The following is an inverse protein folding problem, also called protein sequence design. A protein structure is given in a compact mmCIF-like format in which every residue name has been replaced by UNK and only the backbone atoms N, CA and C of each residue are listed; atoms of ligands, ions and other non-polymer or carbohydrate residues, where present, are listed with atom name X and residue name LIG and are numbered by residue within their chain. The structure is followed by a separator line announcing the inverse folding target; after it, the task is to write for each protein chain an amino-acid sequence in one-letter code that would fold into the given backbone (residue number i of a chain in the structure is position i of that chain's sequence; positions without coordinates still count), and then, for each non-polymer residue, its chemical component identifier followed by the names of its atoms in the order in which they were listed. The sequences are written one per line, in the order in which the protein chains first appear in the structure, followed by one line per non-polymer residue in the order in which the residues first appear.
data_IF_661037537732
#
_entry.id   IF_661037537732
#
_cell.length_a   1.000
_cell.length_b   1.000
_cell.length_c   1.000
_cell.angle_alpha   90.00
_cell.angle_beta   90.00
_cell.angle_gamma   90.00
#
_symmetry.space_group_name_H-M   'P 1'
#
loop_
_entity.id
_entity.type
_entity.pdbx_description
1 polymer ?
#
# COMPACT_ATOMS: atom_id res chain seq x y z
N UNK A 1 25.21 -21.39 3.08
CA UNK A 1 25.19 -21.24 1.39
C UNK A 1 25.89 -19.72 1.62
N UNK A 2 26.64 -19.14 0.45
CA UNK A 2 27.22 -18.30 0.44
C UNK A 2 26.07 -17.10 0.38
N UNK A 3 26.71 -15.47 0.34
CA UNK A 3 26.35 -15.07 -0.17
C UNK A 3 25.91 -14.67 -1.68
N UNK A 4 26.98 -15.66 -2.70
CA UNK A 4 27.95 -15.19 -3.69
C UNK A 4 26.30 -15.60 -4.43
N UNK A 5 25.99 -17.65 -3.63
CA UNK A 5 25.00 -18.57 -4.11
C UNK A 5 23.47 -17.53 -4.13
N UNK A 6 23.48 -17.45 -2.76
CA UNK A 6 21.75 -16.57 -3.01
C UNK A 6 21.86 -15.65 -3.85
N UNK A 7 22.72 -14.31 -4.21
CA UNK A 7 22.58 -13.49 -5.05
C UNK A 7 22.24 -13.85 -6.59
N UNK A 8 22.93 -14.75 -7.13
CA UNK A 8 22.70 -16.05 -8.14
C UNK A 8 21.26 -16.16 -8.09
N UNK A 9 20.65 -16.81 -6.90
CA UNK A 9 19.19 -17.19 -7.07
C UNK A 9 18.01 -15.98 -7.50
N UNK A 10 18.44 -15.32 -6.88
CA UNK A 10 17.69 -13.69 -7.15
C UNK A 10 18.15 -12.76 -8.14
N UNK A 11 18.82 -13.37 -9.28
CA UNK A 11 19.55 -13.16 -10.63
C UNK A 11 20.63 -12.00 -10.65
N UNK A 12 21.04 -11.92 -9.46
CA UNK A 12 22.06 -10.49 -9.38
C UNK A 12 23.57 -11.23 -9.31
N UNK A 13 23.80 -10.14 -10.56
CA UNK A 13 25.31 -10.91 -10.96
C UNK A 13 26.14 -9.14 -10.81
N UNK A 14 27.19 -9.08 -9.50
CA UNK A 14 28.06 -8.22 -9.12
C UNK A 14 28.96 -7.81 -10.30
N UNK A 15 28.92 -6.52 -10.83
CA UNK A 15 29.48 -6.23 -12.09
C UNK A 15 30.70 -5.10 -11.38
N UNK A 16 30.98 -4.01 -10.63
CA UNK A 16 31.59 -3.14 -9.59
C UNK A 16 31.05 -2.92 -8.31
N UNK A 17 32.11 -2.34 -7.63
CA UNK A 17 31.68 -1.78 -6.58
C UNK A 17 31.90 -0.06 -6.45
N UNK A 18 30.92 0.90 -5.84
CA UNK A 18 30.81 1.93 -5.73
C UNK A 18 32.16 2.01 -5.15
N UNK A 19 32.56 3.26 -6.05
CA UNK A 19 34.21 4.17 -4.42
C UNK A 19 33.39 4.91 -3.21
N UNK A 20 34.35 4.92 -2.72
CA UNK A 20 33.91 5.15 -0.99
C UNK A 20 33.59 6.82 -1.25
N UNK A 21 34.14 7.61 -1.92
CA UNK A 21 33.51 8.96 -2.09
C UNK A 21 31.80 9.14 -2.80
N UNK A 22 31.65 8.53 -3.74
CA UNK A 22 30.31 7.80 -3.83
C UNK A 22 29.17 7.43 -2.94
N UNK A 23 29.40 6.49 -2.14
CA UNK A 23 28.46 6.37 -1.25
C UNK A 23 28.65 7.31 0.06
N UNK A 24 29.90 7.95 0.18
CA UNK A 24 29.88 8.94 1.56
C UNK A 24 28.87 10.32 0.96
N UNK A 25 28.92 10.13 -0.43
CA UNK A 25 28.02 11.50 -1.19
C UNK A 25 26.21 11.15 -0.60
N UNK A 26 26.37 9.55 -1.59
CA UNK A 26 25.25 8.88 -0.88
C UNK A 26 24.39 9.20 -0.05
N UNK A 27 25.24 9.28 1.23
CA UNK A 27 24.43 8.94 2.67
C UNK A 27 24.95 10.38 2.95
N UNK A 28 25.40 11.05 2.89
CA UNK A 28 25.32 12.27 3.43
C UNK A 28 23.82 12.82 2.77
N UNK A 29 23.84 12.95 1.43
CA UNK A 29 22.66 13.32 1.19
C UNK A 29 21.16 12.69 1.54
N UNK A 30 21.68 11.37 1.42
CA UNK A 30 20.27 10.59 1.98
C UNK A 30 19.97 11.16 3.99
N UNK A 31 20.65 11.10 4.79
CA UNK A 31 20.83 11.48 5.81
C UNK A 31 20.47 12.83 6.43
N UNK A 32 20.69 13.81 5.62
CA UNK A 32 20.08 14.99 5.11
C UNK A 32 18.75 15.20 5.14
N UNK A 33 18.13 14.77 3.98
CA UNK A 33 17.04 14.49 3.25
C UNK A 33 15.93 13.77 4.19
N UNK A 34 15.93 12.78 4.61
CA UNK A 34 15.44 11.51 5.52
C UNK A 34 14.90 12.94 7.04
N UNK A 35 15.78 13.23 7.62
CA UNK A 35 15.80 14.23 8.56
C UNK A 35 15.51 15.49 8.68
N UNK A 36 15.36 16.05 7.58
CA UNK A 36 14.34 16.99 7.32
C UNK A 36 12.93 16.66 6.56
N UNK A 37 12.66 15.65 6.52
CA UNK A 37 11.28 15.06 5.40
C UNK A 37 10.55 14.45 6.98
N UNK A 38 11.01 14.20 8.02
CA UNK A 38 11.00 13.42 9.31
C UNK A 38 11.27 13.45 10.35
N UNK A 39 11.31 15.14 10.78
CA UNK A 39 11.93 16.00 11.76
C UNK A 39 11.51 15.29 13.49
N UNK A 40 10.46 14.69 13.11
CA UNK A 40 9.60 14.25 14.39
C UNK A 40 9.91 12.60 14.53
N UNK A 41 10.49 11.83 14.21
CA UNK A 41 10.92 10.66 14.31
C UNK A 41 11.96 9.93 14.72
N UNK A 42 12.65 11.50 15.32
CA UNK A 42 14.28 10.84 16.55
C UNK A 42 15.41 10.45 15.83
N UNK A 43 15.21 11.09 14.50
CA UNK A 43 16.30 10.38 13.37
C UNK A 43 17.52 11.66 13.92
N UNK A 44 19.11 10.95 14.19
CA UNK A 44 19.83 12.01 14.45
C UNK A 44 20.70 11.98 12.65
N UNK A 45 21.05 12.99 12.18
CA UNK A 45 21.35 13.00 11.08
C UNK A 45 23.21 12.32 11.00
N UNK A 46 23.61 13.01 12.03
CA UNK A 46 25.12 12.06 11.82
C UNK A 46 24.99 10.61 12.15
N UNK A 47 24.62 10.05 12.95
CA UNK A 47 24.72 8.84 13.23
C UNK A 47 23.91 7.98 11.95
N UNK A 48 22.98 8.69 11.18
CA UNK A 48 22.40 8.15 9.90
C UNK A 48 23.45 8.08 8.85
N UNK A 49 24.19 9.53 9.12
CA UNK A 49 25.60 9.50 7.86
C UNK A 49 26.35 8.21 8.42
N UNK A 50 27.04 8.32 9.29
CA UNK A 50 28.43 6.81 9.96
C UNK A 50 27.48 5.67 9.63
N UNK A 51 26.29 5.32 9.84
CA UNK A 51 25.52 4.23 9.37
C UNK A 51 25.70 4.04 7.96
N UNK A 52 25.09 4.96 7.18
CA UNK A 52 25.16 4.67 5.97
C UNK A 52 26.09 4.27 4.84
N UNK A 53 26.94 5.23 5.30
CA UNK A 53 28.82 5.20 4.96
C UNK A 53 29.52 4.03 4.57
N UNK A 54 28.99 3.68 5.67
CA UNK A 54 29.60 1.66 6.03
C UNK A 54 28.71 1.00 4.96
N UNK A 55 27.95 1.09 4.49
CA UNK A 55 26.92 -0.01 3.31
C UNK A 55 28.37 -0.35 1.87
N UNK A 56 28.14 -1.55 1.77
CA UNK A 56 28.60 -1.53 0.79
C UNK A 56 27.79 -1.57 -0.51
N UNK A 57 27.68 -0.84 -1.47
CA UNK A 57 27.06 -0.37 -2.76
C UNK A 57 27.91 -0.70 -3.85
N UNK A 58 27.02 -1.84 -4.53
CA UNK A 58 27.58 -2.34 -6.13
C UNK A 58 26.41 -1.53 -7.54
N UNK A 59 27.36 -1.65 -8.35
CA UNK A 59 26.47 -2.14 -9.80
C UNK A 59 26.37 -3.64 -9.87
N UNK A 60 25.32 -4.00 -10.31
CA UNK A 60 25.09 -5.51 -10.60
C UNK A 60 23.93 -5.32 -11.59
N UNK A 61 24.15 -7.04 -12.40
CA UNK A 61 23.12 -6.93 -13.60
C UNK A 61 21.98 -7.53 -12.98
N UNK A 62 20.66 -7.38 -12.92
CA UNK A 62 19.40 -7.61 -12.11
C UNK A 62 18.05 -8.26 -13.52
N UNK A 63 17.51 -9.17 -13.03
CA UNK A 63 16.19 -9.30 -13.76
C UNK A 63 15.46 -8.03 -14.07
N UNK A 64 15.04 -8.27 -15.53
CA UNK A 64 14.13 -6.42 -15.71
C UNK A 64 13.04 -7.05 -15.32
N UNK A 65 12.44 -5.57 -14.79
CA UNK A 65 11.03 -5.72 -14.19
C UNK A 65 11.17 -6.25 -12.81
N UNK A 66 12.06 -6.34 -12.15
CA UNK A 66 12.20 -6.39 -10.69
C UNK A 66 12.24 -5.37 -9.72
N UNK A 67 12.95 -4.86 -9.92
CA UNK A 67 13.51 -3.67 -8.81
C UNK A 67 14.97 -2.91 -9.26
N UNK A 68 15.17 -1.42 -9.63
CA UNK A 68 16.07 -0.85 -9.86
C UNK A 68 17.16 -0.72 -8.80
N UNK A 69 16.87 -1.19 -7.52
CA UNK A 69 17.79 -1.52 -6.75
C UNK A 69 17.59 -2.14 -5.33
N UNK A 70 18.05 -2.78 -5.00
CA UNK A 70 17.76 -3.89 -3.79
C UNK A 70 18.97 -3.92 -2.80
N UNK A 71 18.69 -4.05 -1.83
CA UNK A 71 18.98 -4.57 -0.59
C UNK A 71 18.90 -5.27 0.03
N UNK A 72 20.26 -6.17 0.00
CA UNK A 72 20.49 -7.43 0.32
C UNK A 72 20.64 -7.91 1.85
N UNK A 73 19.53 -7.78 2.70
CA UNK A 73 20.52 -7.53 4.18
C UNK A 73 21.03 -9.35 4.88
N UNK A 74 21.57 -9.95 4.04
CA UNK A 74 22.25 -11.15 4.18
C UNK A 74 23.45 -10.68 4.45
N UNK A 75 23.80 -9.67 3.28
CA UNK A 75 25.62 -8.84 4.00
C UNK A 75 25.74 -7.30 3.71
N UNK A 76 24.13 -7.09 3.92
CA UNK A 76 24.23 -5.33 4.12
C UNK A 76 24.23 -4.92 2.95
N UNK A 77 24.20 -4.68 2.09
CA UNK A 77 24.81 -4.34 0.71
C UNK A 77 23.48 -4.18 -0.32
N UNK A 78 23.47 -2.57 -0.82
CA UNK A 78 22.86 -2.54 -1.88
C UNK A 78 23.29 -2.61 -3.43
N UNK A 79 22.54 -3.49 -4.30
CA UNK A 79 22.64 -3.45 -5.59
C UNK A 79 22.09 -2.45 -6.52
N UNK A 80 22.92 -1.87 -7.58
CA UNK A 80 21.81 -0.96 -8.49
C UNK A 80 21.75 -1.38 -9.88
N UNK A 81 20.80 -1.49 -10.65
CA UNK A 81 20.70 -2.11 -11.67
C UNK A 81 21.61 -1.41 -12.33
N UNK A 82 22.68 -2.06 -13.46
CA UNK A 82 23.01 -1.49 -14.40
C UNK A 82 22.68 -0.80 -15.56
N UNK A 83 21.65 0.00 -15.84
CA UNK A 83 21.19 0.52 -16.42
C UNK A 83 20.46 1.63 -16.01
N UNK A 84 20.86 2.08 -14.72
CA UNK A 84 20.52 3.15 -13.76
C UNK A 84 21.50 4.36 -14.08
N UNK A 85 21.46 5.29 -14.91
CA UNK A 85 22.32 6.63 -14.69
C UNK A 85 23.13 6.77 -13.12
N UNK A 86 24.13 7.20 -13.73
CA UNK A 86 25.04 7.88 -12.00
C UNK A 86 23.87 8.42 -11.49
N UNK A 87 23.42 9.88 -12.00
CA UNK A 87 22.65 10.55 -11.55
C UNK A 87 21.75 10.15 -10.70
N UNK A 88 20.83 9.20 -11.43
CA UNK A 88 19.35 8.53 -10.78
C UNK A 88 19.71 7.43 -9.90
N UNK A 89 21.15 6.90 -9.34
CA UNK A 89 21.48 6.16 -7.94
C UNK A 89 21.04 6.77 -7.04
N UNK A 90 21.06 8.39 -6.45
CA UNK A 90 20.54 8.75 -5.05
C UNK A 90 19.06 8.35 -5.02
N UNK A 91 18.04 8.44 -6.03
CA UNK A 91 16.60 8.60 -5.71
C UNK A 91 16.58 6.73 -5.54
N UNK A 92 17.42 5.64 -6.31
CA UNK A 92 16.55 4.41 -5.75
C UNK A 92 17.64 3.96 -4.23
N UNK A 93 19.10 4.83 -3.95
CA UNK A 93 19.62 4.59 -2.53
C UNK A 93 18.68 4.73 -1.63
N UNK A 94 17.40 5.67 -1.85
CA UNK A 94 16.79 6.43 -0.94
C UNK A 94 16.06 4.85 0.27
N UNK A 95 15.49 4.68 -0.88
CA UNK A 95 14.24 3.53 -0.63
C UNK A 95 14.85 2.26 0.61
N UNK A 96 16.37 1.92 -0.32
CA UNK A 96 17.12 0.57 0.19
C UNK A 96 17.95 1.16 1.41
N UNK A 97 18.27 2.45 1.25
CA UNK A 97 18.65 2.85 2.74
C UNK A 97 17.45 2.81 4.02
N UNK A 98 16.64 3.27 3.69
CA UNK A 98 15.28 3.11 4.33
C UNK A 98 15.21 1.37 4.97
N UNK A 99 15.04 0.67 4.33
CA UNK A 99 15.22 -0.89 4.47
C UNK A 99 15.99 -1.26 5.60
N UNK A 100 17.77 -0.77 5.37
CA UNK A 100 18.72 -1.06 6.14
C UNK A 100 18.64 -0.19 7.62
N UNK A 101 17.86 0.98 7.47
CA UNK A 101 17.68 1.48 8.77
C UNK A 101 16.56 0.33 9.64
N UNK A 102 15.58 0.28 9.11
CA UNK A 102 14.95 -0.85 9.39
C UNK A 102 15.50 -2.15 10.17
N UNK A 103 16.48 -2.66 9.86
CA UNK A 103 17.09 -3.40 10.48
C UNK A 103 16.75 -3.93 11.78
N UNK A 104 15.83 -4.60 12.51
CA UNK A 104 16.75 -5.70 14.05
C UNK A 104 17.02 -6.67 13.86
N UNK A 105 18.04 -7.41 14.56
CA UNK A 105 18.96 -8.58 14.74
C UNK A 105 18.65 -8.81 16.03
N UNK A 106 18.72 -10.20 16.03
CA UNK A 106 18.96 -10.82 17.15
C UNK A 106 20.54 -10.67 17.71
N UNK A 107 20.91 -11.10 18.56
CA UNK A 107 22.27 -11.39 19.15
C UNK A 107 23.42 -11.98 18.48
N UNK A 108 22.82 -13.29 18.02
CA UNK A 108 23.59 -14.16 16.63
C UNK A 108 23.44 -13.59 15.51
N UNK A 109 23.26 -12.05 15.38
CA UNK A 109 22.85 -11.11 13.91
C UNK A 109 22.06 -11.62 12.79
N UNK A 110 20.86 -12.74 12.97
CA UNK A 110 19.93 -13.23 12.57
C UNK A 110 18.61 -11.70 12.22
N UNK A 111 18.28 -11.86 11.51
CA UNK A 111 17.11 -10.63 10.77
C UNK A 111 16.03 -11.10 11.68
N UNK A 112 15.11 -10.29 12.93
CA UNK A 112 14.15 -10.44 13.30
C UNK A 112 13.20 -9.95 12.43
N UNK A 113 13.52 -8.55 12.14
CA UNK A 113 12.08 -7.70 11.79
C UNK A 113 12.65 -6.30 11.23
N UNK A 114 12.25 -5.84 9.72
CA UNK A 114 12.70 -5.13 9.32
C UNK A 114 11.01 -4.95 9.22
N UNK A 115 11.20 -2.97 9.54
CA UNK A 115 9.78 -1.89 9.55
C UNK A 115 8.25 -3.17 9.76
N UNK A 116 7.59 -2.93 8.81
CA UNK A 116 6.35 -3.61 9.07
C UNK A 116 6.36 -5.29 8.65
N UNK A 117 7.65 -6.25 8.88
CA UNK A 117 7.14 -7.06 7.97
C UNK A 117 8.09 -7.87 9.47
N UNK A 118 7.53 -9.43 9.31
CA UNK A 118 8.26 -10.16 10.84
C UNK A 118 8.68 -11.34 10.09
N UNK A 119 10.03 -11.54 10.78
CA UNK A 119 10.82 -12.64 9.71
C UNK A 119 11.14 -13.56 10.97
N UNK A 120 10.13 -13.86 12.34
CA UNK A 120 10.66 -14.39 13.15
C UNK A 120 9.79 -15.92 13.29
N UNK A 121 8.26 -15.79 11.77
CA UNK A 121 7.80 -16.72 11.37
C UNK A 121 8.25 -17.53 10.32
N UNK A 122 7.37 -19.15 10.06
CA UNK A 122 7.71 -19.66 9.18
C UNK A 122 7.83 -19.73 7.56
N UNK A 123 6.89 -17.98 7.85
CA UNK A 123 6.02 -17.47 6.26
C UNK A 123 6.46 -16.02 6.46
N UNK A 124 7.15 -15.38 5.88
CA UNK A 124 7.02 -13.57 6.09
C UNK A 124 6.24 -13.23 6.01
N UNK A 125 5.48 -12.20 6.80
CA UNK A 125 3.98 -11.31 6.83
C UNK A 125 4.68 -10.10 7.11
N UNK A 126 3.67 -9.39 5.99
CA UNK A 126 3.71 -8.14 5.71
C UNK A 126 4.76 -7.78 4.80
N UNK A 127 5.40 -7.95 3.95
CA UNK A 127 6.18 -7.70 3.15
C UNK A 127 5.68 -6.51 2.08
N UNK A 128 4.91 -6.74 1.61
CA UNK A 128 4.14 -5.76 0.51
C UNK A 128 3.41 -4.85 1.31
N UNK A 129 2.91 -4.85 2.35
CA UNK A 129 2.93 -3.33 3.56
C UNK A 129 3.97 -2.80 3.75
N UNK A 130 4.99 -3.57 3.98
CA UNK A 130 6.52 -2.91 4.15
C UNK A 130 7.11 -2.08 3.36
N UNK A 131 6.82 -2.89 2.24
CA UNK A 131 7.34 -2.15 0.61
C UNK A 131 6.42 -1.13 0.23
N UNK A 132 5.59 -1.21 0.03
CA UNK A 132 4.79 0.06 -0.20
C UNK A 132 4.68 0.99 0.75
N UNK A 133 4.90 0.83 2.32
CA UNK A 133 5.45 2.13 2.85
C UNK A 133 6.68 2.80 3.12
N UNK A 134 7.82 2.38 2.90
CA UNK A 134 9.17 2.39 2.03
C UNK A 134 8.64 3.47 1.23
N UNK A 135 7.93 2.44 0.35
CA UNK A 135 8.15 3.44 -1.12
C UNK A 135 6.96 4.58 -1.00
N UNK A 136 6.44 4.76 -0.28
CA UNK A 136 5.32 5.80 -0.10
C UNK A 136 6.72 6.70 0.77
N UNK A 137 7.20 6.65 1.78
CA UNK A 137 8.23 7.38 2.42
C UNK A 137 9.58 8.13 1.26
N UNK A 138 10.04 6.94 0.59
CA UNK A 138 11.08 7.39 -0.65
C UNK A 138 10.32 8.72 -1.44
N UNK A 139 9.01 8.28 -1.60
CA UNK A 139 8.12 9.24 -2.76
C UNK A 139 8.15 10.46 -1.82
N UNK A 140 7.75 10.27 -0.71
CA UNK A 140 7.78 11.57 0.21
C UNK A 140 8.95 12.51 0.05
N UNK A 141 10.59 11.54 0.29
CA UNK A 141 11.49 12.21 0.68
C UNK A 141 12.01 12.92 -1.07
N UNK A 142 11.57 12.50 -2.14
CA UNK A 142 11.87 12.67 -3.43
C UNK A 142 10.89 13.69 -3.75
N UNK A 143 9.75 14.09 -3.25
CA UNK A 143 8.76 14.76 -3.85
C UNK A 143 8.21 14.65 -5.05
N UNK A 144 7.82 13.10 -5.19
CA UNK A 144 7.07 12.99 -6.46
C UNK A 144 5.54 13.72 -6.30
N UNK A 145 4.98 14.07 -7.59
CA UNK A 145 3.99 14.37 -7.86
C UNK A 145 2.99 13.36 -7.99
N UNK A 146 1.78 13.84 -7.43
CA UNK A 146 0.58 12.80 -7.73
C UNK A 146 0.67 12.82 -8.94
N UNK A 147 0.47 11.37 -9.27
CA UNK A 147 0.07 10.79 -11.12
C UNK A 147 -0.95 10.52 -11.11
N UNK A 148 -2.11 10.00 -12.49
CA UNK A 148 -3.10 9.43 -12.02
C UNK A 148 -2.66 8.01 -13.27
N UNK A 149 -2.87 7.19 -12.81
CA UNK A 149 -2.50 5.65 -13.33
C UNK A 149 -3.55 5.18 -13.45
N UNK A 150 -3.30 3.80 -13.96
CA UNK A 150 -4.47 2.77 -14.68
C UNK A 150 -3.47 1.44 -14.85
N UNK A 151 -3.43 0.17 -14.04
CA UNK A 151 -3.09 -1.03 -13.43
C UNK A 151 -3.83 -1.65 -13.28
N UNK A 152 -4.02 -2.70 -14.38
CA UNK A 152 -4.87 -4.09 -14.29
C UNK A 152 -6.77 -3.74 -14.23
N UNK A 153 -6.84 -2.68 -14.99
CA UNK A 153 -7.95 -2.02 -14.93
C UNK A 153 -8.38 -1.30 -13.75
N UNK A 154 -7.41 -1.26 -13.23
CA UNK A 154 -7.89 -0.02 -11.32
C UNK A 154 -7.36 0.71 -11.87
N UNK A 155 -7.86 2.08 -11.53
CA UNK A 155 -7.72 3.47 -11.75
C UNK A 155 -7.41 4.29 -10.29
N UNK A 156 -6.60 4.95 -10.42
CA UNK A 156 -5.92 5.59 -8.99
C UNK A 156 -5.08 6.75 -9.26
N UNK A 157 -5.19 7.68 -8.54
CA UNK A 157 -4.04 8.93 -7.78
C UNK A 157 -3.35 8.20 -7.36
N UNK A 158 -1.41 8.36 -7.88
CA UNK A 158 -0.67 7.68 -6.17
C UNK A 158 0.37 9.32 -6.76
N UNK A 159 1.85 8.70 -5.34
CA UNK A 159 3.26 9.53 -5.43
C UNK A 159 4.11 8.52 -5.76
N UNK A 160 3.58 7.22 -6.59
CA UNK A 160 4.52 6.05 -6.59
C UNK A 160 4.04 4.94 -7.59
N UNK A 161 3.68 5.86 -9.34
CA UNK A 161 3.46 5.24 -10.42
C UNK A 161 4.03 4.26 -10.97
N UNK A 162 5.79 3.97 -11.00
CA UNK A 162 5.94 3.33 -11.39
C UNK A 162 6.55 2.28 -9.95
N UNK A 163 6.22 1.82 -8.84
CA UNK A 163 6.48 1.35 -8.09
C UNK A 163 5.75 1.18 -7.21
N UNK A 164 5.40 -0.49 -6.97
CA UNK A 164 4.37 -1.09 -5.54
C UNK A 164 3.01 0.17 -6.04
N UNK A 165 2.54 0.02 -7.31
CA UNK A 165 1.50 1.28 -6.90
C UNK A 165 0.07 1.21 -6.13
N UNK A 166 -0.03 -0.20 -6.94
CA UNK A 166 -1.65 -1.57 -5.98
C UNK A 166 -1.35 -1.09 -5.01
N UNK A 167 -0.18 -1.43 -4.43
CA UNK A 167 0.00 -2.07 -2.77
C UNK A 167 0.23 -0.31 -2.07
N UNK A 168 0.59 0.85 -2.52
CA UNK A 168 0.67 2.19 -2.16
C UNK A 168 -0.24 2.93 -2.18
N UNK A 169 -1.50 2.37 -3.44
CA UNK A 169 -2.52 3.23 -2.82
C UNK A 169 -3.49 2.41 -1.66
N UNK A 170 -3.66 0.91 -1.86
CA UNK A 170 -3.77 0.76 -0.37
C UNK A 170 -3.83 0.44 0.90
N UNK A 171 -2.16 0.98 0.94
CA UNK A 171 -1.24 1.18 1.91
C UNK A 171 -1.88 3.11 2.22
N UNK A 172 -1.88 3.35 1.31
CA UNK A 172 -2.06 5.15 1.86
C UNK A 172 -3.31 5.09 2.31
N UNK A 173 -4.86 4.35 1.61
CA UNK A 173 -5.80 4.41 2.23
C UNK A 173 -5.67 4.05 4.27
N UNK A 174 -5.00 3.14 4.21
CA UNK A 174 -4.57 2.45 5.93
C UNK A 174 -3.88 3.66 6.52
N UNK A 175 -3.05 4.54 6.13
CA UNK A 175 -2.10 5.68 6.36
C UNK A 175 -3.23 6.94 6.45
N UNK A 176 -4.18 7.00 5.90
CA UNK A 176 -5.49 8.21 5.66
C UNK A 176 -5.94 8.04 7.11
N UNK A 177 -6.33 6.47 7.11
CA UNK A 177 -7.07 5.98 8.41
C UNK A 177 -6.24 6.53 10.00
N UNK A 178 -5.28 5.62 10.25
CA UNK A 178 -4.72 6.31 11.09
C UNK A 178 -3.83 7.26 11.51
N UNK A 179 -2.74 7.75 10.62
CA UNK A 179 -2.32 8.58 10.82
C UNK A 179 -0.87 8.14 9.64
N UNK A 180 -0.80 9.14 8.37
CA UNK A 180 0.78 8.86 7.91
C UNK A 180 1.82 8.97 9.23
N UNK A 181 2.38 9.23 9.42
CA UNK A 181 3.09 9.84 10.52
C UNK A 181 3.42 8.79 11.53
N UNK A 182 1.96 8.23 11.91
CA UNK A 182 2.15 6.73 12.62
C UNK A 182 2.68 5.88 11.83
N UNK A 183 1.44 5.53 10.13
CA UNK A 183 2.71 4.85 9.97
C UNK A 183 4.06 4.57 9.42
N UNK A 184 4.73 5.57 9.07
CA UNK A 184 6.22 6.12 8.64
C UNK A 184 7.13 5.95 10.09
N UNK A 185 6.70 6.40 11.12
CA UNK A 185 7.29 5.84 12.23
C UNK A 185 7.51 4.41 12.75
N UNK A 186 6.37 3.55 12.84
CA UNK A 186 6.47 2.40 13.06
C UNK A 186 7.14 1.87 11.83
N UNK A 187 7.26 2.28 10.82
CA UNK A 187 7.86 1.46 9.60
C UNK A 187 9.44 1.79 9.93
N UNK A 188 9.84 3.39 10.20
CA UNK A 188 11.27 3.31 9.59
C UNK A 188 11.68 2.70 11.43
N UNK A 189 11.31 2.97 12.13
CA UNK A 189 11.42 2.44 13.31
C UNK A 189 11.14 0.77 14.44
N UNK A 190 10.87 0.43 13.25
CA UNK A 190 10.82 -1.27 13.11
C UNK A 190 9.70 -1.43 14.40
N UNK A 191 8.58 -0.74 14.40
CA UNK A 191 7.73 -0.98 16.05
C UNK A 191 6.16 -1.42 15.19
N UNK A 192 5.55 -1.53 15.98
CA UNK A 192 3.94 -2.27 16.28
C UNK A 192 3.01 -1.37 16.31
N UNK A 193 3.82 0.04 16.63
CA UNK A 193 2.59 1.27 17.15
C UNK A 193 1.30 1.26 15.85
N UNK A 194 1.51 1.31 14.68
CA UNK A 194 1.00 1.12 13.21
C UNK A 194 -0.40 0.22 13.83
N UNK A 195 0.24 -0.87 13.57
CA UNK A 195 -0.37 -2.33 13.79
C UNK A 195 -1.50 -2.59 14.65
N UNK A 196 -1.07 -1.83 15.88
CA UNK A 196 -1.97 -1.69 17.36
C UNK A 196 -2.71 -0.42 16.92
N UNK A 197 -2.77 0.27 16.73
CA UNK A 197 -3.62 1.60 16.52
C UNK A 197 -4.38 1.19 15.01
N UNK A 198 -4.03 0.10 14.01
CA UNK A 198 -4.95 -0.63 13.18
C UNK A 198 -5.85 -1.40 13.55
N UNK A 199 -5.62 -2.03 14.55
CA UNK A 199 -6.02 -3.39 15.44
C UNK A 199 -7.22 -2.51 16.19
N UNK A 200 -7.03 -1.46 17.26
CA UNK A 200 -7.78 -1.24 17.87
C UNK A 200 -9.00 -0.39 17.17
N UNK A 201 -8.30 0.10 16.07
CA UNK A 201 -9.69 1.09 15.32
C UNK A 201 -10.38 0.22 14.08
N UNK A 202 -9.87 -1.06 14.32
CA UNK A 202 -10.72 -2.31 13.63
C UNK A 202 -10.87 -3.65 13.84
N UNK A 203 -9.99 -4.43 13.78
CA UNK A 203 -9.74 -5.74 14.57
C UNK A 203 -8.56 -6.83 14.34
N UNK A 204 -7.99 -7.28 14.88
CA UNK A 204 -6.52 -8.63 14.48
C UNK A 204 -7.12 -8.77 13.02
N UNK A 205 -8.27 -9.79 12.95
CA UNK A 205 -8.78 -10.02 11.80
C UNK A 205 -8.37 -9.59 10.88
N UNK A 206 -9.00 -8.55 10.59
CA UNK A 206 -9.10 -7.44 9.39
C UNK A 206 -7.71 -7.17 9.50
N UNK A 207 -6.78 -6.50 10.26
CA UNK A 207 -5.48 -6.49 10.10
C UNK A 207 -4.75 -7.20 9.21
N UNK A 208 -4.97 -8.33 9.52
CA UNK A 208 -4.37 -9.82 9.29
C UNK A 208 -4.54 -10.34 7.37
N UNK A 209 -6.13 -9.74 7.69
CA UNK A 209 -6.39 -9.87 5.90
C UNK A 209 -5.97 -9.14 5.37
N UNK A 210 -6.19 -7.80 5.67
CA UNK A 210 -5.79 -6.86 4.83
C UNK A 210 -4.27 -6.81 4.63
N UNK A 211 -3.53 -7.06 6.08
CA UNK A 211 -1.82 -7.28 5.42
C UNK A 211 -1.58 -8.64 4.29
N UNK A 212 -2.16 -9.58 4.76
CA UNK A 212 -1.73 -10.88 3.53
C UNK A 212 -2.54 -10.39 2.25
N UNK A 213 -3.63 -9.95 2.23
CA UNK A 213 -4.34 -9.69 0.91
C UNK A 213 -2.86 -8.20 0.05
N UNK A 214 -2.26 -7.75 1.14
CA UNK A 214 -1.20 -6.37 0.27
C UNK A 214 0.11 -7.58 -0.31
N UNK A 215 0.36 -8.65 0.41
CA UNK A 215 1.10 -9.62 -0.16
C UNK A 215 0.90 -10.16 -1.06
N UNK A 216 -0.39 -10.85 -1.03
CA UNK A 216 -0.81 -11.62 -2.13
C UNK A 216 -1.00 -10.85 -3.94
N UNK A 217 -1.18 -9.65 -3.29
CA UNK A 217 -0.99 -8.64 -5.23
C UNK A 217 0.49 -8.63 -5.05
N UNK A 218 1.70 -8.48 -4.28
CA UNK A 218 3.18 -8.22 -5.08
C UNK A 218 3.27 -9.80 -5.32
N UNK A 219 3.26 -10.78 -4.63
CA UNK A 219 3.56 -12.13 -4.74
C UNK A 219 3.40 -12.78 -6.62
N UNK A 220 2.05 -12.02 -6.92
CA UNK A 220 1.14 -12.11 -8.13
C UNK A 220 1.72 -11.17 -8.85
N UNK A 221 2.28 -10.18 -8.90
CA UNK A 221 2.80 -9.32 -9.19
C UNK A 221 4.46 -9.44 -10.21
N UNK A 222 4.87 -10.21 -9.04
CA UNK A 222 6.33 -10.66 -8.90
C UNK A 222 6.41 -11.67 -9.99
N UNK A 223 5.39 -12.65 -10.03
CA UNK A 223 5.44 -13.78 -10.77
C UNK A 223 5.01 -13.29 -12.52
N UNK A 224 4.06 -12.70 -12.55
CA UNK A 224 3.98 -12.05 -13.98
C UNK A 224 4.92 -11.51 -14.57
N UNK A 225 5.90 -10.95 -13.57
CA UNK A 225 7.50 -10.55 -14.38
C UNK A 225 8.22 -11.59 -14.35
N UNK A 226 8.13 -12.82 -13.61
CA UNK A 226 8.86 -14.07 -13.79
C UNK A 226 8.37 -14.74 -15.00
N UNK A 227 6.57 -14.93 -15.59
CA UNK A 227 6.45 -15.30 -16.49
C UNK A 227 6.78 -14.70 -17.94
N UNK A 228 6.59 -13.11 -17.79
CA UNK A 228 7.53 -12.50 -19.12
C UNK A 228 9.07 -12.94 -19.19
N UNK A 229 9.39 -12.28 -18.35
CA UNK A 229 11.00 -12.97 -18.32
C UNK A 229 11.19 -14.21 -19.37
N UNK A 230 10.22 -15.14 -18.59
CA UNK A 230 10.73 -16.44 -19.30
C UNK A 230 10.10 -16.72 -21.04
N UNK A 231 9.38 -15.80 -21.28
CA UNK A 231 8.30 -15.61 -22.52
C UNK A 231 9.75 -14.75 -23.65
N UNK A 232 10.19 -13.91 -23.03
CA UNK A 232 11.06 -13.25 -23.76
C UNK A 232 12.64 -13.86 -24.44
N UNK A 233 12.74 -14.79 -23.51
CA UNK A 233 13.54 -15.75 -23.87
C UNK A 233 13.53 -16.88 -25.08
N UNK A 234 12.10 -17.43 -25.21
CA UNK A 234 11.29 -17.85 -26.56
C UNK A 234 11.39 -17.56 -27.69
N UNK A 235 11.72 -17.94 -28.76
CA UNK A 235 11.90 -17.21 -30.34
C UNK A 235 10.12 -17.35 -31.20
N UNK A 236 9.87 -18.41 -30.74
CA UNK A 236 8.53 -18.62 -31.43
C UNK A 236 7.21 -18.82 -30.45
N UNK A 237 6.29 -18.02 -30.68
CA UNK A 237 4.95 -18.24 -30.24
C UNK A 237 4.57 -19.63 -30.40
N UNK A 238 4.24 -20.20 -29.28
CA UNK A 238 3.98 -21.47 -29.09
C UNK A 238 2.86 -21.90 -28.30
N UNK A 239 2.03 -23.17 -27.91
CA UNK A 239 1.31 -23.51 -27.01
C UNK A 239 1.64 -23.15 -25.29
N UNK A 240 2.91 -23.47 -25.16
CA UNK A 240 3.35 -23.33 -23.54
C UNK A 240 3.50 -21.37 -23.62
N UNK A 241 3.76 -20.45 -24.64
CA UNK A 241 3.62 -18.98 -24.62
C UNK A 241 2.34 -18.81 -24.41
N UNK A 242 1.31 -19.47 -24.97
CA UNK A 242 -0.19 -19.14 -25.17
C UNK A 242 -0.32 -19.69 -23.63
N UNK A 243 -0.38 -20.33 -22.78
CA UNK A 243 -0.23 -20.73 -21.75
C UNK A 243 0.28 -19.83 -20.78
N UNK A 244 1.14 -19.78 -20.59
CA UNK A 244 1.87 -18.59 -19.98
C UNK A 244 1.26 -16.95 -20.30
N UNK A 245 0.85 -16.70 -21.34
CA UNK A 245 -0.37 -15.73 -21.68
C UNK A 245 -1.62 -15.61 -20.75
N UNK A 246 -2.00 -17.27 -20.84
CA UNK A 246 -3.47 -16.98 -20.11
C UNK A 246 -2.85 -17.21 -18.59
N UNK A 247 -2.45 -17.99 -17.96
CA UNK A 247 -1.62 -17.76 -16.61
C UNK A 247 -1.90 -16.34 -16.34
N UNK A 248 -0.76 -15.18 -16.66
CA UNK A 248 -0.66 -14.25 -16.42
C UNK A 248 -2.17 -13.36 -16.91
N UNK A 249 -3.28 -13.12 -17.43
CA UNK A 249 -4.29 -12.77 -17.36
C UNK A 249 -5.16 -13.27 -16.21
N UNK A 250 -5.09 -14.41 -15.65
CA UNK A 250 -5.35 -15.19 -14.66
C UNK A 250 -4.94 -14.21 -12.93
N UNK A 251 -3.98 -14.19 -13.34
CA UNK A 251 -3.36 -13.16 -11.90
C UNK A 251 -3.41 -11.98 -12.21
N UNK A 252 -3.75 -11.12 -13.76
CA UNK A 252 -4.16 -9.84 -13.71
C UNK A 252 -6.06 -9.96 -13.16
N UNK A 253 -6.12 -10.73 -13.01
CA UNK A 253 -7.90 -10.85 -12.57
C UNK A 253 -7.98 -10.57 -11.30
N UNK A 254 -6.93 -11.95 -10.50
CA UNK A 254 -6.70 -12.43 -9.09
C UNK A 254 -6.29 -10.86 -7.90
N UNK A 255 -5.30 -10.40 -8.84
CA UNK A 255 -4.87 -8.84 -8.55
C UNK A 255 -6.46 -7.94 -8.18
N UNK A 256 -6.38 -7.55 -9.45
CA UNK A 256 -7.77 -6.92 -9.47
C UNK A 256 -8.65 -7.33 -8.41
N UNK A 257 -9.68 -8.49 -8.62
CA UNK A 257 -10.37 -8.83 -7.33
C UNK A 257 -10.45 -9.20 -6.21
N UNK A 258 -8.61 -8.91 -5.49
CA UNK A 258 -7.92 -9.18 -4.12
C UNK A 258 -8.06 -7.68 -4.19
N UNK A 259 -7.59 -6.70 -4.95
CA UNK A 259 -7.41 -5.02 -4.42
C UNK A 259 -8.76 -4.63 -4.36
N UNK A 260 -9.73 -4.95 -4.92
CA UNK A 260 -11.11 -4.44 -4.79
C UNK A 260 -11.87 -4.85 -3.22
N UNK A 261 -11.77 -6.28 -3.10
CA UNK A 261 -12.38 -6.86 -1.57
C UNK A 261 -11.06 -6.06 -0.41
N UNK A 262 -9.52 -5.93 -0.91
CA UNK A 262 -9.63 -5.36 0.39
C UNK A 262 -9.47 -3.89 0.51
N UNK A 263 -9.77 -3.44 -0.59
CA UNK A 263 -9.95 -1.57 -0.56
C UNK A 263 -11.77 -1.82 0.49
N UNK A 264 -12.84 -2.66 0.29
CA UNK A 264 -13.99 -2.47 0.51
C UNK A 264 -13.92 -3.37 2.25
N UNK A 265 -12.89 -3.87 2.72
CA UNK A 265 -12.85 -4.46 3.75
C UNK A 265 -12.03 -3.30 4.34
N UNK A 266 -11.06 -2.34 3.72
CA UNK A 266 -10.87 -1.33 4.99
C UNK A 266 -11.67 -0.48 5.10
N UNK A 267 -12.42 -0.29 4.11
CA UNK A 267 -14.11 0.79 4.54
C UNK A 267 -14.61 0.48 5.45
N UNK A 268 -14.80 -0.80 5.67
CA UNK A 268 -15.76 -1.41 6.43
C UNK A 268 -15.63 -1.46 7.72
N UNK A 269 -14.45 -2.21 7.40
CA UNK A 269 -14.29 -2.45 8.92
C UNK A 269 -13.44 -1.14 10.13
N UNK A 270 -12.95 -0.48 9.22
CA UNK A 270 -12.98 1.17 10.17
C UNK A 270 -14.16 1.55 9.77
N UNK A 271 -15.03 2.22 8.98
CA UNK A 271 -16.36 2.86 9.23
C UNK A 271 -17.08 2.29 9.70
N UNK A 272 -17.23 1.11 9.97
CA UNK A 272 -18.61 0.55 10.97
C UNK A 272 -17.98 0.59 12.26
N UNK A 273 -16.76 0.16 12.55
CA UNK A 273 -16.35 0.35 13.83
C UNK A 273 -16.51 2.11 14.60
N UNK A 274 -16.03 3.10 13.80
CA UNK A 274 -16.27 4.37 13.84
C UNK A 274 -17.69 5.46 14.08
N UNK A 275 -18.51 4.77 13.46
CA UNK A 275 -19.49 4.73 13.30
C UNK A 275 -20.73 4.43 15.00
N UNK A 276 -19.72 3.37 15.31
CA UNK A 276 -20.76 3.27 17.08
C UNK A 276 -19.71 3.67 18.11
N UNK A 277 -18.56 4.73 18.05
CA UNK A 277 -18.29 5.36 18.84
C UNK A 277 -18.08 6.62 18.55
N UNK A 278 -19.64 7.08 17.91
CA UNK A 278 -19.92 8.51 17.76
C UNK A 278 -20.69 8.28 19.08
N UNK A 279 -20.79 9.68 19.91
CA UNK A 279 -21.28 10.26 21.00
C UNK A 279 -21.85 11.34 20.92
N UNK A 280 -20.92 12.17 20.53
CA UNK A 280 -21.74 13.94 20.22
C UNK A 280 -21.75 14.45 19.00
N UNK A 281 -22.34 15.32 18.53
CA UNK A 281 -22.66 15.91 17.19
C UNK A 281 -21.18 16.43 16.59
N UNK A 282 -19.88 16.78 16.93
CA UNK A 282 -18.82 16.68 16.63
C UNK A 282 -17.93 15.70 16.01
N UNK A 283 -18.70 14.36 16.83
CA UNK A 283 -18.12 12.99 16.52
C UNK A 283 -18.75 12.69 14.88
N UNK A 284 -20.39 13.27 14.67
CA UNK A 284 -20.65 13.33 13.43
C UNK A 284 -20.07 14.16 12.68
N UNK A 285 -19.55 14.94 12.52
CA UNK A 285 -19.13 15.94 11.31
C UNK A 285 -17.76 15.16 11.15
N UNK A 286 -16.90 14.95 12.11
CA UNK A 286 -16.06 13.94 12.24
C UNK A 286 -15.72 12.90 11.15
N UNK A 287 -16.74 11.96 11.59
CA UNK A 287 -17.11 11.10 10.50
C UNK A 287 -17.42 11.32 9.27
N UNK A 288 -18.52 12.10 9.06
CA UNK A 288 -18.66 12.54 7.71
C UNK A 288 -17.60 12.76 6.64
N UNK A 289 -17.37 14.15 7.48
CA UNK A 289 -15.70 14.49 6.89
C UNK A 289 -14.61 13.59 6.44
N UNK A 290 -14.55 12.71 7.49
CA UNK A 290 -13.68 11.54 7.18
C UNK A 290 -13.87 10.54 6.03
N UNK A 291 -15.22 10.12 6.26
CA UNK A 291 -15.75 9.14 4.99
C UNK A 291 -15.28 10.48 3.66
N UNK A 292 -16.09 11.20 3.92
CA UNK A 292 -16.72 12.00 2.11
C UNK A 292 -15.01 11.80 1.64
N UNK A 293 -14.09 12.32 2.71
CA UNK A 293 -12.33 12.82 2.02
C UNK A 293 -11.52 11.66 1.84
N UNK A 294 -11.97 10.29 2.02
CA UNK A 294 -11.50 8.62 1.46
C UNK A 294 -11.85 8.38 0.32
N UNK A 295 -12.83 9.24 -0.67
CA UNK A 295 -12.87 8.59 -1.77
C UNK A 295 -11.77 9.54 -2.91
N UNK A 296 -10.86 10.04 -2.54
CA UNK A 296 -9.90 10.24 -2.78
C UNK A 296 -8.42 9.29 -2.63
N UNK A 297 -8.46 8.56 -1.89
CA UNK A 297 -7.79 7.44 -1.84
C UNK A 297 -7.96 5.86 -2.33
N UNK A 298 -9.42 5.92 -2.83
CA UNK A 298 -9.87 4.73 -3.55
C UNK A 298 -9.21 4.37 -5.02
N UNK A 299 -9.14 3.14 -5.08
CA UNK A 299 -8.71 2.92 -6.71
C UNK A 299 -10.40 2.29 -7.16
N UNK A 300 -10.50 3.08 -8.45
CA UNK A 300 -11.74 2.48 -9.15
C UNK A 300 -11.79 1.47 -10.70
N UNK A 301 -12.57 0.63 -10.74
CA UNK A 301 -12.67 -0.32 -11.75
C UNK A 301 -13.89 0.02 -12.39
N UNK A 302 -14.41 0.08 -14.26
CA UNK A 302 -15.41 0.19 -14.73
C UNK A 302 -16.38 -0.85 -14.09
N UNK A 303 -17.78 -0.06 -13.62
CA UNK A 303 -18.85 -0.35 -13.01
C UNK A 303 -18.77 -0.44 -11.21
N UNK A 304 -17.37 0.00 -10.47
CA UNK A 304 -17.41 -0.20 -9.36
C UNK A 304 -18.31 0.88 -8.30
N UNK A 305 -18.97 0.34 -7.72
CA UNK A 305 -20.61 1.01 -7.18
C UNK A 305 -20.15 1.16 -5.59
N UNK A 306 -19.32 0.45 -5.23
CA UNK A 306 -19.10 -0.19 -3.60
C UNK A 306 -19.16 1.04 -2.79
N UNK A 307 -18.40 1.76 -2.72
CA UNK A 307 -17.84 2.86 -1.95
C UNK A 307 -18.90 4.15 -1.83
N UNK A 308 -19.91 4.51 -3.33
CA UNK A 308 -20.72 4.84 -3.18
C UNK A 308 -21.77 4.39 -2.72
N UNK A 309 -22.37 3.37 -2.79
CA UNK A 309 -23.15 2.79 -1.71
C UNK A 309 -23.41 2.67 -0.67
N UNK A 310 -21.83 2.36 -0.31
CA UNK A 310 -21.82 2.40 1.50
C UNK A 310 -22.11 3.63 1.74
N UNK A 311 -21.34 4.81 1.40
CA UNK A 311 -21.03 6.14 1.60
C UNK A 311 -22.77 6.53 1.61
N UNK A 312 -23.29 6.48 1.37
CA UNK A 312 -24.98 6.65 1.34
C UNK A 312 -25.58 6.10 1.94
N UNK A 313 -25.44 4.91 1.89
CA UNK A 313 -26.37 4.21 3.08
C UNK A 313 -25.84 5.00 4.60
N UNK A 314 -24.75 5.05 4.79
CA UNK A 314 -23.61 5.44 5.80
C UNK A 314 -24.36 6.65 6.18
N UNK A 315 -24.46 7.78 5.15
CA UNK A 315 -25.01 8.93 5.64
C UNK A 315 -26.58 9.18 6.00
N UNK A 316 -27.40 8.02 5.84
CA UNK A 316 -28.59 7.90 6.28
C UNK A 316 -28.83 7.35 7.54
N UNK A 317 -27.80 6.43 7.69
CA UNK A 317 -27.45 5.59 9.51
C UNK A 317 -26.79 7.33 10.09
N UNK A 318 -26.30 7.92 9.66
CA UNK A 318 -25.72 9.04 10.15
C UNK A 318 -26.28 10.46 10.63
N UNK A 319 -27.23 10.67 10.10
CA UNK A 319 -28.13 11.65 10.10
C UNK A 319 -29.65 11.48 10.87
N UNK A 320 -29.86 9.56 11.22
CA UNK A 320 -31.01 9.23 12.11
C UNK A 320 -29.80 9.23 13.95
N UNK A 321 -29.16 9.28 13.49
CA UNK A 321 -28.00 9.30 14.81
C UNK A 321 -27.94 11.05 14.94
N UNK A 322 -27.09 11.54 14.03
CA UNK A 322 -27.60 12.96 14.84
C UNK A 322 -28.82 13.41 15.26
N UNK A 323 -29.84 13.04 14.58
CA UNK A 323 -31.24 13.58 15.40
C UNK A 323 -31.96 12.90 16.80
N UNK A 324 -30.80 11.38 17.00
CA UNK A 324 -31.16 11.72 18.34
C UNK A 324 -30.07 11.92 18.94
N UNK A 325 -29.32 12.42 18.97
CA UNK A 325 -28.10 13.26 20.06
C UNK A 325 -28.47 14.66 19.90
N UNK A 326 -29.23 15.26 18.33
CA UNK A 326 -30.12 16.77 18.75
C UNK A 326 -30.91 16.56 19.84
N UNK A 327 -31.81 15.82 20.24
CA UNK A 327 -32.93 15.53 20.97
C UNK A 327 -32.59 15.01 22.36
N UNK A 328 -31.38 14.74 22.69
CA UNK A 328 -30.77 14.30 23.65
C UNK A 328 -31.36 12.73 23.90
N UNK A 329 -31.84 12.08 23.05
CA UNK A 329 -32.39 10.97 23.53
C UNK A 329 -31.11 9.92 23.34
N UNK A 330 -30.80 9.01 24.24
CA UNK A 330 -29.93 7.69 24.56
C UNK A 330 -30.55 6.64 23.87
N UNK A 331 -29.77 6.00 22.93
CA UNK A 331 -29.95 4.65 22.07
C UNK A 331 -30.59 3.72 22.48
N UNK A 332 -30.57 3.99 24.05
CA UNK A 332 -31.09 2.68 24.59
C UNK A 332 -32.75 2.41 24.42
N UNK A 333 -33.12 3.92 24.67
CA UNK A 333 -34.41 4.14 24.51
C UNK A 333 -35.51 3.60 22.82
N UNK A 334 -34.65 3.28 22.13
CA UNK A 334 -35.07 2.88 20.86
C UNK A 334 -36.18 1.65 20.75
N UNK A 335 -37.01 1.30 21.53
CA UNK A 335 -37.42 0.15 21.53
C UNK A 335 -39.23 0.50 20.78
N UNK A 336 -39.21 2.09 20.74
CA UNK A 336 -40.47 2.60 20.96
C UNK A 336 -41.08 3.83 20.02
N UNK A 337 -39.96 4.11 18.92
CA UNK A 337 -40.33 5.08 18.15
C UNK A 337 -39.98 4.88 16.98
N UNK A 338 -41.15 4.99 15.88
CA UNK A 338 -40.71 4.42 14.49
C UNK A 338 -40.32 4.78 13.53
N UNK A 339 -39.22 4.20 12.90
CA UNK A 339 -38.06 4.73 11.79
C UNK A 339 -38.61 5.74 11.10
N UNK A 340 -39.14 6.86 10.78
CA UNK A 340 -39.68 7.75 10.17
C UNK A 340 -39.00 8.00 8.85
N UNK A 341 -39.03 7.98 7.73
CA UNK A 341 -38.27 7.84 6.76
C UNK A 341 -38.00 9.01 6.19
N UNK A 342 -36.54 9.53 6.30
CA UNK A 342 -36.15 10.99 6.43
C UNK A 342 -36.39 10.94 4.83
N UNK A 343 -36.71 12.88 4.22
CA UNK A 343 -36.55 13.45 3.27
C UNK A 343 -35.20 12.82 3.07
N UNK A 344 -33.87 12.65 3.23
CA UNK A 344 -32.75 12.23 2.58
C UNK A 344 -33.22 11.00 2.07
N UNK A 345 -33.83 10.22 3.21
CA UNK A 345 -33.99 8.32 2.61
C UNK A 345 -34.36 8.40 1.42
N UNK A 346 -35.76 9.51 1.10
CA UNK A 346 -36.64 9.50 -0.28
C UNK A 346 -35.67 10.21 -1.03
N UNK A 347 -34.86 10.81 -1.26
CA UNK A 347 -33.78 11.79 -2.28
C UNK A 347 -33.07 10.06 -2.53
N UNK A 348 -32.68 9.56 -1.62
CA UNK A 348 -31.25 8.64 -1.83
C UNK A 348 -31.85 7.67 -2.38
N UNK A 349 -33.34 7.01 -2.11
CA UNK A 349 -33.84 5.77 -2.66
C UNK A 349 -34.60 6.40 -4.30
N UNK A 350 -34.57 7.60 -4.35
CA UNK A 350 -34.80 7.72 -5.71
C UNK A 350 -33.59 7.21 -6.68
N UNK A 351 -32.28 8.10 -6.03
CA UNK A 351 -31.04 8.37 -6.70
C UNK A 351 -30.28 6.75 -7.27
N UNK A 352 -30.90 5.99 -5.82
CA UNK A 352 -30.44 4.49 -6.52
C UNK A 352 -31.63 3.95 -7.27
N UNK A 353 -32.50 4.42 -7.29
CA UNK A 353 -33.66 3.59 -8.25
C UNK A 353 -33.01 4.53 -9.68
N UNK A 354 -32.69 5.28 -9.98
CA UNK A 354 -31.96 6.33 -10.99
C UNK A 354 -31.03 5.15 -11.68
N UNK A 355 -29.80 5.20 -10.95
CA UNK A 355 -28.85 4.39 -11.31
C UNK A 355 -29.17 3.20 -11.51
N UNK A 356 -29.77 2.00 -10.99
CA UNK A 356 -30.50 0.64 -11.13
C UNK A 356 -31.27 0.65 -12.40
N UNK A 357 -31.50 1.90 -12.37
CA UNK A 357 -32.68 1.99 -14.40
C UNK A 357 -31.64 2.19 -15.39
N UNK A 358 -30.51 3.42 -15.33
CA UNK A 358 -29.71 3.03 -16.26
C UNK A 358 -28.91 1.68 -16.82
N UNK A 359 -28.48 0.84 -15.33
CA UNK A 359 -27.90 0.11 -15.70
C UNK A 359 -28.36 -1.16 -16.63
N UNK A 360 -29.86 -0.98 -16.38
CA UNK A 360 -30.91 -1.52 -16.98
C UNK A 360 -31.22 -1.91 -18.54
N UNK A 361 -31.26 -0.24 -18.63
CA UNK A 361 -30.85 -0.02 -20.08
C UNK A 361 -29.86 -0.30 -21.01
N UNK A 362 -28.70 0.18 -20.68
CA UNK A 362 -27.73 -0.43 -20.89
C UNK A 362 -27.52 -1.82 -21.34
N UNK A 363 -27.97 -2.87 -20.31
CA UNK A 363 -27.84 -3.97 -20.89
C UNK A 363 -29.08 -4.87 -21.59
N UNK A 364 -30.13 -3.44 -22.14
CA UNK A 364 -31.06 -3.84 -22.92
C UNK A 364 -30.52 -3.56 -24.29
N UNK A 365 -29.60 -2.05 -24.53
CA UNK A 365 -29.38 -1.85 -25.90
C UNK A 365 -28.12 -2.78 -26.43
N UNK A 366 -27.32 -3.74 -25.70
CA UNK A 366 -26.19 -4.11 -25.89
C UNK A 366 -26.92 -5.65 -26.15
N UNK A 367 -27.87 -6.11 -26.44
CA UNK A 367 -28.47 -7.04 -26.75
C UNK A 367 -29.40 -7.15 -28.20
N UNK A 368 -29.51 -5.72 -28.72
CA UNK A 368 -30.03 -6.11 -29.86
C UNK A 368 -29.25 -4.91 -31.06
N UNK A 369 -27.92 -4.99 -30.97
CA UNK A 369 -26.83 -4.90 -32.01
C UNK A 369 -25.97 -6.44 -32.56
#
# INVERSE_FOLDING_TARGET
MSVESDLRKDGIEVIKKLDTLRINSIARNISIRLCETFPNFNLNQNDLFIKLSRLNMYIAKMPEGMAEANYFYKNTSIYFNEHIADEDLEEFAIHECIHYIQEIKDKNNYLLRMGLCDYTEFKIYGLGLNEASVQLMASKVISIPKDFVKYFNISFETTSPSYYPLECCLVNQLAYLIGEDVLFESTINSNNNFKNQFINATSYKDFMNIQNSIDVILEAEEEIIKINNKIIQIDDRNKKVDNMIAKIDELKKKITSTFIKTQNLIVTSYFNKAFNTIKTLEDVENYRRKLYNFKDYLGSTDGYTFFNDYYVSKMVDLEHKYNLLEKGIAESSLSILPKKTSKLAKIINFIKKLFIRNSNEIEKNENDI
#
